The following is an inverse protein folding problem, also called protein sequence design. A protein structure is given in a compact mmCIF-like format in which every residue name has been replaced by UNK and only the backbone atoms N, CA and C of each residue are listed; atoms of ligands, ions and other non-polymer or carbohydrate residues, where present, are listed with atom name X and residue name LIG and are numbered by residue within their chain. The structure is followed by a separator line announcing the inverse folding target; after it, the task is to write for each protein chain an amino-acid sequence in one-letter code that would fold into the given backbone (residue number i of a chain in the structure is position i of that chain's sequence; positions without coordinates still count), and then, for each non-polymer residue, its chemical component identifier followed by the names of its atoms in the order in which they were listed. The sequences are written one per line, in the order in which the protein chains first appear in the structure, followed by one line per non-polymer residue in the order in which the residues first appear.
data_IF_973201208432
#
_entry.id   IF_973201208432
#
_cell.length_a   1.000
_cell.length_b   1.000
_cell.length_c   1.000
_cell.angle_alpha   90.00
_cell.angle_beta   90.00
_cell.angle_gamma   90.00
#
_symmetry.space_group_name_H-M   'P 1'
#
loop_
_entity.id
_entity.type
_entity.pdbx_description
1 polymer ?
#
# COMPACT_ATOMS: atom_id res chain seq x y z
N UNK A 1 -3.91 0.44 22.94
CA UNK A 1 -3.17 1.95 23.17
C UNK A 1 -2.48 2.48 24.24
N UNK A 2 -1.54 2.96 23.97
CA UNK A 2 -1.16 3.59 25.33
C UNK A 2 -1.53 5.09 25.58
N UNK A 3 -1.24 5.33 26.90
CA UNK A 3 -1.55 6.41 27.49
C UNK A 3 -1.87 8.01 26.60
N UNK A 4 -0.78 8.31 25.65
CA UNK A 4 -0.65 9.52 25.06
C UNK A 4 -1.76 9.45 23.58
N UNK A 5 -1.98 7.69 23.18
CA UNK A 5 -2.75 7.66 22.18
C UNK A 5 -4.04 7.39 22.94
N UNK A 6 -4.70 7.33 24.13
CA UNK A 6 -5.50 7.57 24.87
C UNK A 6 -5.87 9.06 24.74
N UNK A 7 -4.58 9.92 25.56
CA UNK A 7 -5.21 11.61 25.25
C UNK A 7 -5.41 11.89 24.01
N UNK A 8 -4.66 11.96 22.75
CA UNK A 8 -4.59 12.12 21.23
C UNK A 8 -6.36 11.57 21.18
N UNK A 9 -6.88 10.66 21.49
CA UNK A 9 -8.03 10.11 20.94
C UNK A 9 -9.13 10.56 21.74
N UNK A 10 -8.96 11.25 23.23
CA UNK A 10 -9.86 12.09 23.75
C UNK A 10 -10.23 13.18 23.42
N UNK A 11 -8.88 13.84 23.09
CA UNK A 11 -9.14 15.49 22.41
C UNK A 11 -9.78 15.38 21.14
N UNK A 12 -9.60 14.26 20.35
CA UNK A 12 -10.40 14.22 18.98
C UNK A 12 -11.73 13.77 19.15
N UNK A 13 -12.14 12.93 19.70
CA UNK A 13 -13.60 12.93 20.19
C UNK A 13 -14.16 13.68 20.81
N UNK A 14 -13.30 15.02 21.43
CA UNK A 14 -13.65 16.31 22.22
C UNK A 14 -14.08 17.29 21.30
N UNK A 15 -13.13 17.49 20.37
CA UNK A 15 -12.21 19.04 19.41
C UNK A 15 -13.00 18.54 18.29
N UNK A 16 -12.93 16.64 18.19
CA UNK A 16 -13.03 16.57 16.45
C UNK A 16 -11.55 17.54 15.82
N UNK A 17 -11.44 17.85 16.72
CA UNK A 17 -9.74 18.03 15.71
C UNK A 17 -8.79 17.16 16.16
N UNK A 18 -7.46 17.24 14.98
CA UNK A 18 -6.44 16.85 15.49
C UNK A 18 -5.83 17.59 16.97
N UNK A 19 -5.27 16.83 17.72
CA UNK A 19 -4.15 17.92 18.46
C UNK A 19 -3.21 18.48 17.97
N UNK A 20 -2.59 19.80 18.39
CA UNK A 20 -1.89 20.97 17.25
C UNK A 20 -0.13 20.28 17.33
N UNK A 21 0.15 19.65 18.34
CA UNK A 21 0.99 18.75 18.36
C UNK A 21 1.20 17.31 17.27
N UNK A 22 0.48 17.17 17.09
CA UNK A 22 0.49 15.76 15.20
C UNK A 22 0.33 17.12 13.76
N UNK A 23 0.92 16.42 13.25
CA UNK A 23 0.62 16.69 11.40
C UNK A 23 0.06 15.51 11.11
N UNK A 24 0.07 14.38 11.56
CA UNK A 24 -0.72 13.17 11.06
C UNK A 24 -1.47 12.50 12.17
N UNK A 25 -2.58 11.31 11.22
CA UNK A 25 -3.03 10.26 11.98
C UNK A 25 -3.04 8.96 10.91
N UNK A 26 -3.07 7.80 11.90
CA UNK A 26 -3.24 6.74 10.66
C UNK A 26 -4.15 6.14 11.78
N UNK A 27 -5.27 5.44 11.02
CA UNK A 27 -6.32 5.18 10.92
C UNK A 27 -6.84 3.80 10.89
N UNK A 28 -7.01 2.81 11.58
CA UNK A 28 -6.75 1.89 11.12
C UNK A 28 -8.34 1.02 10.99
N UNK A 29 -8.53 0.27 10.56
CA UNK A 29 -10.28 -0.77 10.40
C UNK A 29 -11.03 -0.63 12.04
N UNK A 30 -10.53 -0.84 13.05
CA UNK A 30 -11.07 -0.98 14.13
C UNK A 30 -11.25 0.90 14.58
N UNK A 31 -10.98 1.41 13.69
CA UNK A 31 -11.05 2.96 14.25
C UNK A 31 -12.47 3.73 13.53
N UNK A 32 -12.95 2.92 12.34
CA UNK A 32 -13.89 3.49 11.63
C UNK A 32 -15.01 4.04 11.74
N UNK A 33 -15.21 3.15 12.37
CA UNK A 33 -16.41 3.54 12.95
C UNK A 33 -17.29 4.71 13.95
N UNK A 34 -16.31 5.95 14.52
CA UNK A 34 -16.77 6.63 14.71
C UNK A 34 -15.84 8.21 15.10
N UNK A 35 -14.93 8.09 14.35
CA UNK A 35 -14.26 9.33 14.44
C UNK A 35 -14.37 10.51 13.27
N UNK A 36 -15.29 11.70 13.77
CA UNK A 36 -15.31 12.80 12.51
C UNK A 36 -13.96 13.68 13.29
N UNK A 37 -13.85 13.94 12.01
CA UNK A 37 -12.55 15.26 11.72
C UNK A 37 -13.35 16.60 11.02
N UNK A 38 -13.18 17.65 11.77
CA UNK A 38 -13.35 18.78 11.63
C UNK A 38 -12.27 19.73 11.40
N UNK A 39 -11.58 20.52 10.71
CA UNK A 39 -10.40 21.12 10.83
C UNK A 39 -9.19 21.21 9.35
N UNK A 40 -8.46 21.77 9.16
CA UNK A 40 -7.32 21.36 8.68
C UNK A 40 -6.35 20.30 8.76
N UNK A 41 -5.94 19.35 7.95
CA UNK A 41 -5.70 18.13 8.62
C UNK A 41 -4.57 17.77 7.13
N UNK A 42 -3.12 17.66 7.71
CA UNK A 42 -2.21 17.74 6.68
C UNK A 42 -2.30 16.58 5.75
N UNK A 43 -2.61 15.44 6.75
CA UNK A 43 -2.15 13.71 6.10
C UNK A 43 -2.99 12.85 7.34
N UNK A 44 -3.88 12.27 5.82
CA UNK A 44 -4.84 10.66 6.82
C UNK A 44 -4.19 9.66 6.41
N UNK A 45 -3.80 8.66 6.88
CA UNK A 45 -3.41 7.38 6.30
C UNK A 45 -4.13 6.34 6.78
N UNK A 46 -4.79 5.89 5.48
CA UNK A 46 -6.23 4.86 6.05
C UNK A 46 -5.31 3.46 5.97
N UNK A 47 -5.23 2.83 6.94
CA UNK A 47 -4.77 0.98 6.93
C UNK A 47 -5.37 0.16 6.67
N UNK A 48 -6.24 -0.21 6.19
CA UNK A 48 -7.29 -1.18 5.55
C UNK A 48 -7.79 -1.16 4.31
N UNK A 49 -8.18 -3.19 3.67
CA UNK A 49 -8.20 -3.70 2.84
C UNK A 49 -9.56 -3.27 2.34
N UNK A 50 -10.42 -3.22 3.46
CA UNK A 50 -11.84 -2.66 2.71
C UNK A 50 -12.64 -1.39 2.07
N UNK A 51 -12.65 -1.98 1.02
CA UNK A 51 -13.47 -0.60 0.10
C UNK A 51 -14.52 0.21 0.48
N UNK A 52 -15.35 -0.89 1.61
CA UNK A 52 -16.66 -0.23 1.85
C UNK A 52 -15.38 1.29 3.15
N UNK A 53 -14.83 0.71 3.60
CA UNK A 53 -14.65 1.44 4.66
C UNK A 53 -13.49 2.84 4.16
N UNK A 54 -12.58 2.26 2.84
CA UNK A 54 -12.29 3.80 2.31
C UNK A 54 -12.76 4.54 2.00
N UNK A 55 -14.29 4.37 1.43
CA UNK A 55 -15.17 5.25 1.02
C UNK A 55 -16.28 5.53 2.20
N UNK A 56 -16.21 4.91 3.11
CA UNK A 56 -16.94 5.57 4.09
C UNK A 56 -15.86 6.54 4.97
N UNK A 57 -14.47 6.65 4.70
CA UNK A 57 -13.01 7.68 5.41
C UNK A 57 -13.50 8.78 4.24
N UNK A 58 -13.59 8.34 3.02
CA UNK A 58 -13.60 9.17 1.83
C UNK A 58 -14.69 9.94 1.84
N UNK A 59 -16.11 9.48 2.58
CA UNK A 59 -17.24 10.32 2.72
C UNK A 59 -17.12 11.02 4.11
N UNK A 60 -16.36 11.13 4.90
CA UNK A 60 -16.51 11.15 6.10
C UNK A 60 -15.51 12.86 6.06
N UNK A 61 -14.61 13.01 5.21
CA UNK A 61 -13.86 14.46 5.09
C UNK A 61 -14.79 15.28 4.18
N UNK A 62 -15.43 16.46 4.56
CA UNK A 62 -15.88 17.11 3.57
C UNK A 62 -15.51 18.44 3.41
N UNK A 63 -14.16 18.85 3.29
CA UNK A 63 -13.67 19.95 3.11
C UNK A 63 -11.94 19.38 2.72
N UNK A 64 -11.33 20.87 2.03
CA UNK A 64 -10.21 20.44 1.30
C UNK A 64 -8.99 19.12 2.39
N UNK A 65 -9.10 17.99 1.94
CA UNK A 65 -7.99 17.35 2.33
C UNK A 65 -6.70 17.02 1.35
N UNK A 66 -5.77 17.93 2.27
CA UNK A 66 -4.28 18.47 1.00
C UNK A 66 -4.08 17.06 0.59
N UNK A 67 -3.94 15.80 1.03
CA UNK A 67 -3.44 13.99 0.92
C UNK A 67 -4.16 13.50 1.65
N UNK A 68 -4.42 12.27 1.14
CA UNK A 68 -4.99 11.00 1.07
C UNK A 68 -4.20 10.28 0.94
N UNK A 69 -3.79 9.28 1.83
CA UNK A 69 -2.62 7.95 1.27
C UNK A 69 -3.53 6.92 1.88
N UNK A 70 -4.36 6.49 1.00
CA UNK A 70 -4.78 4.93 0.92
C UNK A 70 -3.95 3.69 1.04
N UNK A 71 -3.61 2.63 1.94
CA UNK A 71 -3.07 1.75 2.14
C UNK A 71 -3.51 1.14 0.76
N UNK A 72 -2.91 0.70 -0.43
CA UNK A 72 -3.17 0.44 -1.50
C UNK A 72 -2.11 -0.97 -1.57
N UNK A 73 -2.14 -1.92 -1.24
CA UNK A 73 -1.62 -3.62 -1.35
C UNK A 73 -0.99 -3.75 -2.78
N UNK A 74 -1.98 -3.14 -3.39
CA UNK A 74 -1.77 -3.78 -5.26
C UNK A 74 -0.27 -2.68 -5.51
N UNK A 75 -0.34 -1.32 -5.18
CA UNK A 75 0.61 -0.42 -5.34
C UNK A 75 2.08 -1.36 -5.32
N UNK A 76 2.21 -2.24 -6.70
CA UNK A 76 4.42 -2.38 -6.64
C UNK A 76 4.61 -1.82 -6.58
N UNK A 77 5.60 -1.01 -5.66
CA UNK A 77 6.94 -0.65 -5.47
C UNK A 77 7.98 -1.41 -6.51
N UNK A 78 7.86 -1.45 -7.63
CA UNK A 78 9.27 -1.95 -8.53
C UNK A 78 9.95 -1.13 -8.34
N UNK A 79 11.01 -2.25 -8.07
CA UNK A 79 12.98 -2.05 -7.88
C UNK A 79 12.93 -1.54 -9.28
N UNK A 80 14.04 -0.02 -9.81
CA UNK A 80 13.98 0.32 -10.78
C UNK A 80 15.25 -0.81 -11.54
N UNK A 81 16.20 -1.24 -11.02
CA UNK A 81 17.04 -2.17 -10.94
C UNK A 81 17.00 -3.29 -11.92
N UNK A 82 15.92 -4.02 -11.71
CA UNK A 82 15.00 -5.14 -12.40
C UNK A 82 14.34 -5.13 -13.96
N UNK A 83 14.18 -3.58 -13.80
CA UNK A 83 13.76 -2.88 -15.50
C UNK A 83 15.06 -3.72 -16.58
N UNK A 84 14.19 -3.85 -18.05
CA UNK A 84 14.83 -3.72 -19.39
C UNK A 84 16.21 -4.38 -19.46
N UNK A 85 16.48 -5.75 -18.04
CA UNK A 85 17.54 -6.58 -17.99
C UNK A 85 17.11 -7.66 -18.01
N UNK A 86 18.09 -8.57 -18.42
CA UNK A 86 17.80 -9.97 -18.63
C UNK A 86 17.37 -10.58 -16.99
N UNK A 87 16.40 -11.03 -16.31
CA UNK A 87 15.95 -12.06 -15.55
C UNK A 87 16.17 -13.31 -15.12
N UNK A 88 17.23 -13.65 -14.86
CA UNK A 88 17.26 -15.28 -15.39
C UNK A 88 16.84 -15.94 -13.79
N UNK A 89 16.53 -17.38 -13.07
CA UNK A 89 16.36 -17.84 -12.14
C UNK A 89 16.38 -17.18 -10.93
N UNK A 90 17.96 -16.58 -10.64
CA UNK A 90 18.21 -16.25 -9.38
C UNK A 90 17.45 -14.89 -9.43
N UNK A 91 17.58 -13.84 -9.70
CA UNK A 91 17.08 -12.80 -9.97
C UNK A 91 15.41 -12.41 -9.57
N UNK A 92 14.43 -13.73 -10.42
CA UNK A 92 13.10 -13.81 -10.54
C UNK A 92 13.08 -14.01 -9.04
N UNK A 93 13.68 -15.22 -8.33
CA UNK A 93 13.29 -14.91 -7.11
C UNK A 93 14.11 -14.02 -6.18
N UNK A 94 15.03 -13.16 -6.49
CA UNK A 94 15.55 -12.10 -5.80
C UNK A 94 14.11 -11.05 -5.26
N UNK A 95 13.47 -10.70 -7.00
CA UNK A 95 12.66 -9.76 -7.53
C UNK A 95 10.99 -10.21 -6.46
N UNK A 96 10.82 -11.73 -6.41
CA UNK A 96 10.02 -11.96 -5.57
C UNK A 96 9.96 -11.88 -3.94
N UNK A 97 11.23 -11.75 -3.90
CA UNK A 97 11.08 -11.25 -2.22
C UNK A 97 11.17 -10.16 -1.98
N UNK A 98 11.78 -9.47 -2.80
CA UNK A 98 12.09 -7.91 -2.66
C UNK A 98 10.39 -7.61 -2.63
N UNK A 99 9.66 -7.83 -3.78
CA UNK A 99 8.14 -7.32 -3.78
C UNK A 99 7.16 -8.10 -2.47
N UNK A 100 7.81 -9.04 -2.00
CA UNK A 100 7.12 -9.56 -0.88
C UNK A 100 5.92 -9.88 -0.57
N UNK A 101 5.50 -10.48 -2.08
CA UNK A 101 3.93 -10.59 -2.45
C UNK A 101 3.80 -12.21 -2.22
N UNK A 102 2.28 -11.83 -1.14
CA UNK A 102 1.69 -13.08 -0.50
C UNK A 102 0.63 -13.64 -0.99
N UNK A 103 0.40 -14.84 -0.95
CA UNK A 103 -0.98 -15.76 -1.23
C UNK A 103 -1.72 -15.68 -0.09
N UNK A 104 -2.92 -16.31 -0.20
CA UNK A 104 -4.63 -16.29 0.95
C UNK A 104 -4.01 -17.02 1.88
N UNK A 105 -2.93 -17.80 1.76
CA UNK A 105 -2.41 -18.52 2.69
C UNK A 105 -0.83 -17.71 3.57
N UNK A 106 -1.08 -16.77 3.40
CA UNK A 106 0.32 -15.86 4.09
C UNK A 106 1.50 -15.95 3.37
N UNK A 107 2.11 -17.17 2.22
CA UNK A 107 3.19 -18.01 1.67
C UNK A 107 3.53 -17.01 0.47
N UNK A 108 4.69 -16.73 0.65
CA UNK A 108 5.57 -15.89 -1.06
C UNK A 108 4.84 -16.73 -2.04
N UNK A 109 4.75 -15.80 -3.43
CA UNK A 109 4.34 -16.16 -4.39
C UNK A 109 5.73 -16.60 -5.21
N UNK A 110 5.51 -17.37 -6.10
CA UNK A 110 6.35 -17.78 -7.42
C UNK A 110 6.67 -16.44 -7.92
N UNK A 111 7.02 -16.72 -9.26
CA UNK A 111 7.38 -16.20 -10.35
C UNK A 111 6.26 -16.02 -11.13
N UNK A 112 5.74 -16.81 -11.40
CA UNK A 112 4.49 -16.57 -12.34
C UNK A 112 3.39 -15.54 -12.13
N UNK A 113 2.82 -15.86 -10.34
CA UNK A 113 2.17 -15.03 -9.72
C UNK A 113 2.96 -13.47 -9.75
N UNK A 114 4.03 -13.32 -9.43
CA UNK A 114 4.60 -12.44 -9.56
C UNK A 114 4.11 -11.75 -11.27
N UNK A 115 4.45 -12.32 -12.18
CA UNK A 115 4.54 -11.75 -13.28
C UNK A 115 3.25 -11.62 -14.16
N UNK A 116 1.83 -12.36 -13.26
CA UNK A 116 0.49 -11.69 -13.55
C UNK A 116 0.05 -10.54 -12.69
N UNK A 117 0.75 -10.13 -12.12
CA UNK A 117 0.60 -8.96 -10.87
C UNK A 117 0.95 -7.96 -11.76
N UNK A 118 2.13 -8.04 -12.30
CA UNK A 118 3.11 -7.58 -12.91
C UNK A 118 2.53 -6.94 -14.21
N UNK A 119 1.91 -7.83 -14.80
CA UNK A 119 1.00 -7.75 -16.26
C UNK A 119 -0.21 -7.24 -15.73
N UNK A 120 -0.84 -7.07 -14.60
CA UNK A 120 -2.57 -6.22 -14.10
C UNK A 120 -2.00 -4.90 -14.21
N UNK A 121 -0.80 -4.71 -13.86
CA UNK A 121 -0.40 -3.45 -13.68
C UNK A 121 0.20 -2.46 -14.85
N UNK A 122 -0.08 -3.31 -16.15
CA UNK A 122 0.07 -2.43 -17.02
C UNK A 122 2.18 -2.69 -17.75
N UNK A 123 2.93 -3.59 -16.94
CA UNK A 123 4.17 -3.99 -17.06
C UNK A 123 4.02 -5.04 -18.87
N UNK A 124 5.40 -4.56 -19.55
CA UNK A 124 5.58 -5.60 -20.76
C UNK A 124 6.07 -6.77 -20.03
N UNK A 125 6.07 -7.70 -20.37
CA UNK A 125 7.28 -8.87 -19.94
C UNK A 125 7.54 -9.41 -21.51
N UNK A 126 9.16 -9.59 -21.50
CA UNK A 126 9.33 -10.42 -22.55
C UNK A 126 10.02 -11.94 -22.59
N UNK A 127 9.43 -12.69 -22.51
CA UNK A 127 10.53 -14.19 -22.28
C UNK A 127 11.54 -14.28 -23.55
N UNK A 128 12.42 -14.94 -22.70
CA UNK A 128 13.62 -15.83 -23.85
C UNK A 128 14.44 -16.68 -23.33
N UNK A 129 15.45 -17.62 -24.11
CA UNK A 129 15.93 -17.89 -24.19
C UNK A 129 17.88 -17.84 -24.25
N UNK A 130 18.85 -18.18 -23.31
CA UNK A 130 19.72 -17.70 -22.89
C UNK A 130 20.67 -19.28 -23.05
N UNK A 131 21.92 -19.47 -23.97
CA UNK A 131 22.93 -20.78 -23.19
C UNK A 131 22.17 -22.07 -22.59
N UNK A 132 20.65 -22.43 -23.06
CA UNK A 132 19.90 -23.21 -22.45
C UNK A 132 19.16 -22.52 -21.43
N UNK A 133 19.24 -21.49 -20.63
CA UNK A 133 18.88 -21.39 -19.43
C UNK A 133 17.18 -20.10 -20.05
N UNK A 134 16.15 -19.88 -19.34
CA UNK A 134 15.27 -19.47 -19.77
C UNK A 134 15.30 -17.62 -18.88
N UNK A 135 14.79 -16.50 -19.61
CA UNK A 135 14.70 -15.51 -18.75
C UNK A 135 13.64 -15.06 -19.35
N UNK A 136 13.31 -13.64 -18.39
CA UNK A 136 12.12 -12.44 -18.97
C UNK A 136 12.77 -11.38 -18.69
N UNK A 137 12.18 -10.00 -19.45
CA UNK A 137 12.54 -8.69 -19.22
C UNK A 137 11.27 -8.20 -19.17
N UNK A 138 11.24 -7.22 -18.34
CA UNK A 138 10.40 -6.05 -17.42
C UNK A 138 10.85 -5.06 -18.23
N UNK A 139 9.41 -3.97 -18.82
CA UNK A 139 9.04 -2.95 -19.48
C UNK A 139 8.32 -2.24 -18.96
N UNK A 140 8.38 -1.23 -18.64
CA UNK A 140 7.06 -0.14 -18.62
C UNK A 140 5.90 0.33 -19.85
#
# INVERSE_FOLDING_TARGET
MNEEQLRARQYILSNKELPPEYGAVIINASSETSISLYGHIDTVIVHTREEEAQVQVRGRYRKDLDTLYILDYGAISFPPEFLERKLFEEDKRELSRLLGLRDKNSRLVGWNTVKKKLLEQGFTIKDGREKNRRYSIIQE
#
